data_IF_079552107749
#
_entry.id   IF_079552107749
#
_cell.length_a   1.000
_cell.length_b   1.000
_cell.length_c   1.000
_cell.angle_alpha   90.00
_cell.angle_beta   90.00
_cell.angle_gamma   90.00
#
_symmetry.space_group_name_H-M   'P 1'
#
loop_
_entity.id
_entity.type
_entity.pdbx_description
1 polymer ?
#
# COMPACT_ATOMS: atom_id res chain seq x y z
N UNK A 1 24.03 3.66 11.04
CA UNK A 1 24.40 4.97 10.29
C UNK A 1 23.20 4.43 8.61
N UNK A 2 22.49 5.34 8.06
CA UNK A 2 21.85 5.16 7.23
C UNK A 2 23.03 4.89 5.87
N UNK A 3 22.98 4.13 4.70
CA UNK A 3 24.00 3.76 3.75
C UNK A 3 23.09 4.34 2.47
N UNK A 4 21.57 5.05 2.70
CA UNK A 4 21.24 5.17 1.92
C UNK A 4 21.48 6.51 0.59
N UNK A 5 21.30 6.50 -0.56
CA UNK A 5 21.97 7.76 -1.54
C UNK A 5 21.23 8.94 -0.87
N UNK A 6 22.11 9.69 -1.17
CA UNK A 6 20.97 11.51 -0.54
C UNK A 6 19.96 11.90 -0.86
N UNK A 7 19.33 11.05 -1.84
CA UNK A 7 18.35 11.57 -2.79
C UNK A 7 17.39 11.11 -2.33
N UNK A 8 17.51 9.72 -1.51
CA UNK A 8 16.39 9.17 -1.23
C UNK A 8 16.43 8.62 0.67
N UNK A 9 17.73 9.09 1.30
CA UNK A 9 17.65 9.35 2.74
C UNK A 9 16.58 9.47 3.55
N UNK A 10 15.69 10.70 3.25
CA UNK A 10 14.92 11.43 3.93
C UNK A 10 13.21 10.09 3.95
N UNK A 11 13.07 9.37 2.61
CA UNK A 11 11.90 8.48 2.47
C UNK A 11 12.11 7.52 2.37
N UNK A 12 13.78 6.75 3.41
CA UNK A 12 13.96 5.20 2.96
C UNK A 12 14.14 4.94 4.53
N UNK A 13 13.95 3.70 5.05
CA UNK A 13 14.24 3.24 6.34
C UNK A 13 14.50 1.46 5.84
N UNK A 14 14.91 0.86 6.71
CA UNK A 14 15.48 -0.59 6.53
C UNK A 14 14.92 -1.10 7.58
N UNK A 15 14.63 -2.60 8.25
CA UNK A 15 14.37 -3.41 9.35
C UNK A 15 15.48 -3.08 10.46
N UNK A 16 16.83 -3.24 9.74
CA UNK A 16 17.83 -2.77 10.96
C UNK A 16 17.85 -1.54 11.78
N UNK A 17 17.54 -0.77 10.87
CA UNK A 17 16.84 0.86 11.36
C UNK A 17 16.11 1.38 12.37
N UNK A 18 15.04 0.51 11.66
CA UNK A 18 13.36 0.70 12.60
C UNK A 18 13.72 -0.09 13.45
N UNK A 19 14.31 -1.45 14.08
CA UNK A 19 14.26 -2.58 14.56
C UNK A 19 15.75 -2.07 15.84
N UNK A 20 16.77 -1.36 15.20
CA UNK A 20 17.99 -1.56 16.10
C UNK A 20 19.12 -3.12 16.05
N UNK A 21 18.53 -3.90 15.54
CA UNK A 21 18.45 -5.34 15.24
C UNK A 21 19.35 -5.70 14.04
N UNK A 22 19.98 -6.69 13.86
CA UNK A 22 20.14 -7.29 12.67
C UNK A 22 18.84 -8.46 12.47
N UNK A 23 18.23 -8.60 10.93
CA UNK A 23 17.64 -9.61 10.98
C UNK A 23 17.71 -10.32 10.01
N UNK A 24 17.88 -12.04 10.08
CA UNK A 24 17.87 -12.65 9.50
C UNK A 24 16.78 -12.90 7.72
N UNK A 25 17.78 -12.70 6.90
CA UNK A 25 17.07 -12.72 5.73
C UNK A 25 16.28 -14.11 5.37
N UNK A 26 17.14 -15.10 5.60
CA UNK A 26 16.54 -16.42 5.82
C UNK A 26 15.22 -16.64 6.62
N UNK A 27 15.50 -16.24 7.97
CA UNK A 27 13.65 -16.01 8.94
C UNK A 27 13.18 -15.23 8.22
N UNK A 28 13.60 -13.95 7.67
CA UNK A 28 12.18 -13.36 7.23
C UNK A 28 11.64 -13.75 5.90
N UNK A 29 12.70 -14.30 4.87
CA UNK A 29 12.05 -14.81 3.89
C UNK A 29 10.97 -15.84 4.08
N UNK A 30 11.38 -17.01 4.94
CA UNK A 30 10.57 -17.78 5.25
C UNK A 30 8.98 -17.12 6.09
N UNK A 31 9.32 -15.95 6.76
CA UNK A 31 7.79 -15.70 7.38
C UNK A 31 7.30 -14.99 6.23
N UNK A 32 7.62 -14.03 5.41
CA UNK A 32 6.85 -13.70 4.05
C UNK A 32 6.27 -14.81 3.58
N UNK A 33 6.68 -15.49 3.31
CA UNK A 33 6.25 -16.73 2.04
C UNK A 33 5.12 -17.42 3.07
N UNK A 34 5.43 -17.64 4.27
CA UNK A 34 4.48 -18.46 5.19
C UNK A 34 2.56 -17.27 5.07
N UNK A 35 3.16 -15.84 5.86
CA UNK A 35 1.83 -14.60 5.38
C UNK A 35 1.37 -14.87 3.98
N UNK A 36 2.13 -14.62 2.94
CA UNK A 36 1.93 -15.25 1.66
C UNK A 36 0.69 -16.15 1.26
N UNK A 37 0.97 -17.37 2.01
CA UNK A 37 0.64 -18.53 1.57
C UNK A 37 -0.79 -18.76 2.11
N UNK A 38 -0.96 -18.08 3.51
CA UNK A 38 -1.65 -17.54 4.27
C UNK A 38 -2.63 -17.04 3.55
N UNK A 39 -2.19 -15.47 2.72
CA UNK A 39 -3.06 -14.82 2.51
C UNK A 39 -3.66 -15.44 1.24
N UNK A 40 -3.49 -16.10 0.80
CA UNK A 40 -3.45 -16.73 -0.99
C UNK A 40 -4.31 -17.47 -0.53
N UNK A 41 -4.40 -18.53 0.68
CA UNK A 41 -5.31 -19.08 1.13
C UNK A 41 -6.67 -18.67 1.58
N UNK A 42 -6.73 -17.62 2.47
CA UNK A 42 -7.77 -16.85 2.25
C UNK A 42 -8.70 -16.49 1.32
N UNK A 43 -7.82 -15.86 0.33
CA UNK A 43 -8.36 -15.35 -1.08
C UNK A 43 -8.95 -16.50 -1.53
N UNK A 44 -8.37 -17.53 -2.00
CA UNK A 44 -9.27 -19.05 -2.72
C UNK A 44 -9.87 -19.40 -2.36
N UNK A 45 -10.05 -19.37 -0.97
CA UNK A 45 -11.40 -19.77 0.12
C UNK A 45 -12.64 -19.04 0.00
N UNK A 46 -12.51 -17.64 -0.55
CA UNK A 46 -13.39 -16.65 -1.05
C UNK A 46 -13.62 -15.57 0.15
N UNK A 47 -12.13 -15.77 1.05
CA UNK A 47 -12.31 -14.39 2.27
C UNK A 47 -11.59 -13.16 1.52
N UNK A 48 -11.60 -13.01 0.05
CA UNK A 48 -11.10 -11.34 0.23
C UNK A 48 -11.56 -10.63 1.14
N UNK A 49 -12.70 -10.02 1.27
CA UNK A 49 -13.14 -8.86 1.88
C UNK A 49 -12.67 -9.08 3.06
N UNK A 50 -11.98 -9.98 3.79
CA UNK A 50 -11.56 -10.00 5.01
C UNK A 50 -9.99 -9.29 5.03
N UNK A 51 -9.43 -9.84 3.65
CA UNK A 51 -8.11 -9.16 3.53
C UNK A 51 -7.78 -8.40 3.58
N UNK A 52 -9.44 -7.46 2.51
CA UNK A 52 -9.56 -6.16 1.98
C UNK A 52 -9.61 -5.27 3.25
N UNK A 53 -10.13 -5.62 4.14
CA UNK A 53 -10.55 -4.91 5.56
C UNK A 53 -9.01 -4.92 6.34
N UNK A 54 -8.43 -5.70 6.38
CA UNK A 54 -7.14 -5.62 7.05
C UNK A 54 -6.27 -4.80 6.31
N UNK A 55 -6.06 -4.90 5.00
CA UNK A 55 -5.65 -3.76 3.76
C UNK A 55 -5.53 -2.44 4.33
N UNK A 56 -7.07 -1.92 4.20
CA UNK A 56 -7.68 -0.93 4.37
C UNK A 56 -7.51 -0.08 5.77
N UNK A 57 -7.72 -1.17 7.00
CA UNK A 57 -6.76 -0.61 8.32
C UNK A 57 -5.68 0.11 8.19
N UNK A 58 -4.58 -0.57 7.49
CA UNK A 58 -3.47 -0.54 7.43
C UNK A 58 -2.81 0.25 6.38
N UNK A 59 -3.56 0.67 5.53
CA UNK A 59 -3.64 1.65 4.39
C UNK A 59 -2.85 3.04 4.67
N UNK A 60 -1.62 3.27 4.50
CA UNK A 60 -1.38 4.26 4.73
C UNK A 60 -1.84 5.94 4.12
N UNK A 61 -2.29 5.52 3.05
CA UNK A 61 -3.28 6.91 1.83
C UNK A 61 -4.44 6.69 2.22
N UNK A 62 -5.12 6.30 2.71
CA UNK A 62 -6.62 6.32 2.75
C UNK A 62 -6.69 7.61 3.75
N UNK A 63 -8.07 8.23 3.36
CA UNK A 63 -8.26 9.53 4.29
C UNK A 63 -7.66 10.92 3.78
N UNK A 64 -6.10 10.54 2.73
CA UNK A 64 -5.69 11.28 2.92
C UNK A 64 -5.98 12.12 1.05
N UNK A 65 -5.20 13.52 0.81
CA UNK A 65 -5.32 13.65 0.06
C UNK A 65 -4.26 12.99 -1.12
N UNK A 66 -4.41 12.55 -2.53
CA UNK A 66 -3.53 11.90 -2.94
C UNK A 66 -3.55 12.79 -4.42
N UNK A 67 -2.32 12.04 -5.48
CA UNK A 67 -2.25 12.56 -6.98
C UNK A 67 -1.72 11.14 -7.51
N UNK A 68 -2.88 10.76 -8.45
CA UNK A 68 -2.93 9.70 -9.13
C UNK A 68 -2.37 9.98 -10.57
N UNK A 69 -1.14 9.32 -10.60
CA UNK A 69 -0.78 9.17 -12.36
C UNK A 69 -1.22 7.30 -12.89
N UNK A 70 -2.06 7.26 -14.00
CA UNK A 70 -2.23 6.47 -14.90
C UNK A 70 -1.86 6.82 -16.48
N UNK A 71 -1.04 6.07 -16.62
CA UNK A 71 -0.30 6.59 -18.11
C UNK A 71 -0.14 8.17 -18.46
N UNK A 72 -0.62 8.69 -19.70
CA UNK A 72 -0.98 10.25 -19.76
C UNK A 72 -1.86 10.54 -18.75
N UNK A 73 -2.84 10.27 -18.18
CA UNK A 73 -3.80 10.76 -17.02
C UNK A 73 -3.19 10.73 -15.65
N UNK A 74 -3.18 12.24 -15.35
CA UNK A 74 -3.26 12.83 -13.83
C UNK A 74 -4.11 13.34 -12.85
N UNK A 75 -4.25 12.99 -11.86
CA UNK A 75 -5.61 13.49 -10.90
C UNK A 75 -5.35 13.83 -9.87
N UNK A 76 -6.20 14.40 -9.04
CA UNK A 76 -6.11 14.74 -7.66
C UNK A 76 -7.53 14.46 -7.00
N UNK A 77 -7.29 14.09 -5.71
CA UNK A 77 -8.56 13.65 -5.13
C UNK A 77 -8.07 12.96 -3.55
N UNK A 78 -9.36 12.98 -3.10
CA UNK A 78 -9.31 12.43 -1.83
C UNK A 78 -9.03 10.47 -1.60
N UNK A 79 -8.42 9.85 -1.53
CA UNK A 79 -8.36 8.70 -0.99
C UNK A 79 -9.68 8.25 -0.05
N UNK A 80 -11.07 7.67 -0.66
CA UNK A 80 -12.05 7.48 0.75
C UNK A 80 -11.99 5.75 1.22
N UNK A 81 -11.89 5.05 0.43
CA UNK A 81 -11.76 3.73 0.68
C UNK A 81 -11.11 2.49 -0.49
N UNK A 82 -10.96 1.65 0.17
CA UNK A 82 -11.17 0.41 -1.26
C UNK A 82 -12.46 -0.47 -1.30
N UNK A 83 -12.54 -0.22 -2.59
CA UNK A 83 -13.93 -1.13 -2.66
C UNK A 83 -13.59 -3.23 -2.26
N UNK A 84 -15.06 -3.62 -2.57
CA UNK A 84 -14.85 -5.52 -2.57
C UNK A 84 -13.85 -5.72 -3.89
N UNK A 85 -13.55 -5.43 -4.65
CA UNK A 85 -12.86 -5.57 -6.00
C UNK A 85 -11.00 -5.06 -5.48
N UNK A 86 -10.66 -4.09 -4.39
CA UNK A 86 -9.37 -3.65 -3.83
C UNK A 86 -9.06 -2.52 -5.13
N UNK A 87 -10.11 -2.22 -5.65
CA UNK A 87 -9.88 -0.95 -6.02
C UNK A 87 -9.81 0.42 -5.05
N UNK A 88 -9.29 1.31 -5.32
CA UNK A 88 -9.07 2.56 -4.48
C UNK A 88 -10.10 3.79 -5.11
N UNK A 89 -10.95 3.52 -4.26
CA UNK A 89 -11.73 4.88 -4.42
C UNK A 89 -11.85 6.21 -4.01
N UNK A 90 -12.11 7.42 -5.17
CA UNK A 90 -11.27 8.66 -4.58
C UNK A 90 -12.16 9.95 -5.40
N UNK A 91 -12.20 10.37 -4.21
CA UNK A 91 -13.41 11.93 -4.36
C UNK A 91 -12.48 12.69 -5.19
N UNK A 92 -12.53 13.08 -6.35
CA UNK A 92 -12.02 14.32 -7.07
C UNK A 92 -12.78 15.35 -6.74
N UNK A 93 -11.95 16.71 -7.11
CA UNK A 93 -12.38 17.69 -6.34
C UNK A 93 -13.71 18.19 -6.96
N UNK A 94 -14.18 17.88 -7.68
CA UNK A 94 -15.41 18.11 -8.44
C UNK A 94 -16.38 17.38 -7.76
N UNK A 95 -16.42 16.39 -6.95
CA UNK A 95 -17.31 15.85 -6.40
C UNK A 95 -17.72 14.10 -6.54
N UNK A 96 -17.07 13.84 -7.82
CA UNK A 96 -16.99 12.59 -8.54
C UNK A 96 -15.99 11.34 -8.04
N UNK A 97 -16.54 10.48 -7.58
CA UNK A 97 -15.78 9.43 -6.98
C UNK A 97 -15.72 8.62 -8.51
N UNK A 98 -13.68 8.52 -8.36
CA UNK A 98 -13.53 7.42 -9.30
C UNK A 98 -12.93 6.25 -8.62
N UNK A 99 -13.09 5.68 -9.80
CA UNK A 99 -12.56 3.78 -9.11
C UNK A 99 -11.15 3.33 -9.87
N UNK A 100 -10.37 3.34 -8.89
CA UNK A 100 -8.87 2.88 -9.61
C UNK A 100 -8.26 1.83 -9.30
N UNK A 101 -8.22 1.33 -10.17
CA UNK A 101 -7.63 -0.49 -10.29
C UNK A 101 -5.74 -0.56 -10.12
N UNK A 102 -5.12 0.52 -10.96
CA UNK A 102 -3.73 0.45 -11.06
C UNK A 102 -3.16 1.98 -11.28
N UNK A 103 -2.05 2.32 -10.84
CA UNK A 103 -1.78 3.35 -10.78
C UNK A 103 -0.20 4.01 -9.95
N UNK A 104 0.52 4.75 -10.09
CA UNK A 104 1.15 5.48 -9.06
C UNK A 104 0.34 6.34 -7.82
N UNK A 105 0.11 6.19 -6.56
CA UNK A 105 -0.43 7.04 -5.39
C UNK A 105 0.59 7.91 -5.09
N UNK A 106 0.57 9.57 -4.79
CA UNK A 106 1.22 9.77 -4.49
C UNK A 106 0.59 10.81 -3.09
N UNK A 107 1.08 10.64 -1.69
CA UNK A 107 0.21 11.58 -0.80
C UNK A 107 0.68 13.13 -0.74
N UNK A 108 -0.10 13.71 -0.63
CA UNK A 108 0.27 15.53 -0.70
C UNK A 108 -0.35 16.33 0.20
#
# INVERSE_FOLDING_TARGET
TSEFPPEIESSSTSLKLATGANISRTDLAIEILRELDHDYSRIVSGKFSSVADEWAGNCSTLGKRVKINIGQRRFTGRAEALDEAGSLLIRTEHGRVERITSGDVIVI
#
